data_IF_542331027888
#
_entry.id   IF_542331027888
#
_cell.length_a   1.000
_cell.length_b   1.000
_cell.length_c   1.000
_cell.angle_alpha   90.00
_cell.angle_beta   90.00
_cell.angle_gamma   90.00
#
_symmetry.space_group_name_H-M   'P 1'
#
loop_
_entity.id
_entity.type
_entity.pdbx_description
1 polymer ?
#
# COMPACT_ATOMS: atom_id res chain seq x y z
N UNK A 1 -2.26 1.33 -22.44
CA UNK A 1 -3.70 0.83 -22.32
C UNK A 1 -4.54 1.78 -21.68
N UNK A 2 -5.64 2.12 -22.10
CA UNK A 2 -6.57 3.55 -21.50
C UNK A 2 -6.75 3.10 -20.38
N UNK A 3 -6.59 4.01 -19.33
CA UNK A 3 -7.35 3.79 -17.92
C UNK A 3 -8.82 4.59 -17.91
N UNK A 4 -9.66 3.74 -17.67
CA UNK A 4 -10.83 4.10 -17.24
C UNK A 4 -11.62 4.40 -16.23
N UNK A 5 -11.83 5.48 -15.61
CA UNK A 5 -12.48 5.17 -14.56
C UNK A 5 -13.64 4.79 -14.41
N UNK A 6 -14.77 4.40 -15.81
CA UNK A 6 -16.00 3.38 -15.31
C UNK A 6 -15.82 2.22 -15.78
N UNK A 7 -14.41 1.56 -15.89
CA UNK A 7 -14.29 0.48 -15.74
C UNK A 7 -14.73 -0.12 -14.63
N UNK A 8 -15.91 -1.49 -15.03
CA UNK A 8 -16.38 -2.01 -14.31
C UNK A 8 -15.76 -2.21 -12.60
N UNK A 9 -14.56 -2.50 -12.42
CA UNK A 9 -13.96 -2.68 -11.06
C UNK A 9 -13.51 -1.23 -10.45
N UNK A 10 -13.50 -0.29 -11.10
CA UNK A 10 -13.13 1.12 -10.44
C UNK A 10 -14.70 1.13 -9.90
N UNK A 11 -16.05 1.40 -10.49
CA UNK A 11 -17.19 1.79 -10.40
C UNK A 11 -17.95 1.00 -9.08
N UNK A 12 -17.70 -0.38 -9.29
CA UNK A 12 -17.66 -1.62 -8.06
C UNK A 12 -17.22 -1.29 -6.65
N UNK A 13 -15.99 -0.27 -6.43
CA UNK A 13 -15.11 0.01 -5.61
C UNK A 13 -15.51 1.27 -5.27
N UNK A 14 -16.07 2.17 -6.01
CA UNK A 14 -16.70 3.20 -5.19
C UNK A 14 -18.14 2.94 -4.70
N UNK A 15 -19.23 2.16 -5.43
CA UNK A 15 -19.89 1.73 -4.95
C UNK A 15 -20.53 0.57 -3.86
N UNK A 16 -19.30 0.07 -3.57
CA UNK A 16 -19.08 -0.95 -1.97
C UNK A 16 -18.53 0.08 -0.91
N UNK A 17 -17.40 0.84 -1.32
CA UNK A 17 -17.29 2.12 -0.26
C UNK A 17 -17.84 2.73 0.07
N UNK A 18 -19.10 3.48 -0.69
CA UNK A 18 -20.39 4.36 -0.06
C UNK A 18 -21.17 3.38 0.48
N UNK A 19 -21.37 2.16 -0.16
CA UNK A 19 -22.36 1.06 1.19
C UNK A 19 -21.54 1.06 2.21
N UNK A 20 -20.51 0.81 2.14
CA UNK A 20 -19.52 0.47 3.76
C UNK A 20 -19.52 2.10 4.69
N UNK A 21 -20.10 3.22 4.42
CA UNK A 21 -19.62 3.98 4.50
C UNK A 21 -20.56 4.62 5.88
N UNK A 22 -21.63 4.00 5.87
CA UNK A 22 -22.59 3.51 7.03
C UNK A 22 -22.30 3.25 8.14
N UNK A 23 -21.38 2.02 7.68
CA UNK A 23 -20.35 1.15 9.24
C UNK A 23 -19.22 2.26 9.39
N UNK A 24 -18.68 3.31 8.99
CA UNK A 24 -17.46 4.06 9.40
C UNK A 24 -17.97 4.94 10.65
N UNK A 25 -17.16 5.07 11.33
CA UNK A 25 -17.34 6.36 12.62
C UNK A 25 -17.87 7.34 12.29
N UNK A 26 -18.30 7.73 13.58
CA UNK A 26 -18.76 9.27 13.31
C UNK A 26 -17.45 10.53 12.97
N UNK A 27 -17.47 11.16 11.98
CA UNK A 27 -16.71 11.97 11.60
C UNK A 27 -16.04 11.64 10.79
N UNK A 28 -16.12 10.51 10.54
CA UNK A 28 -14.45 9.71 9.67
C UNK A 28 -13.93 10.66 8.29
N UNK A 29 -14.53 11.62 8.17
CA UNK A 29 -14.57 12.65 6.97
C UNK A 29 -13.52 14.08 7.58
N UNK A 30 -13.88 14.03 8.81
CA UNK A 30 -12.91 14.82 9.13
C UNK A 30 -11.44 14.81 9.40
N UNK A 31 -10.93 15.85 10.03
CA UNK A 31 -9.49 15.64 9.97
C UNK A 31 -9.20 14.54 11.40
N UNK A 32 -8.16 13.94 11.13
CA UNK A 32 -7.47 12.61 12.49
C UNK A 32 -8.28 13.45 13.95
N UNK A 33 -8.42 12.90 14.55
CA UNK A 33 -8.49 12.77 15.92
C UNK A 33 -6.96 12.66 16.21
N UNK A 34 -6.68 12.99 17.53
CA UNK A 34 -5.50 12.76 17.92
C UNK A 34 -5.41 11.30 18.94
N UNK A 35 -4.03 10.91 18.41
CA UNK A 35 -3.90 9.70 19.03
C UNK A 35 -4.61 8.39 18.30
N UNK A 36 -4.32 6.74 18.26
CA UNK A 36 -4.74 5.98 17.97
C UNK A 36 -6.18 5.69 18.12
N UNK A 37 -7.19 6.07 17.30
CA UNK A 37 -8.62 5.33 17.70
C UNK A 37 -8.64 4.15 17.65
N UNK A 38 -8.30 3.43 17.29
CA UNK A 38 -8.21 1.62 17.10
C UNK A 38 -7.87 1.38 18.67
N UNK A 39 -6.61 1.55 18.71
CA UNK A 39 -5.43 1.41 20.32
C UNK A 39 -6.86 1.78 21.30
N UNK A 40 -7.72 3.05 21.43
CA UNK A 40 -8.41 3.29 22.48
C UNK A 40 -9.58 2.56 22.22
N UNK A 41 -9.33 1.31 21.43
CA UNK A 41 -11.33 0.51 21.47
C UNK A 41 -12.40 1.46 20.80
N UNK A 42 -11.93 2.74 20.12
CA UNK A 42 -13.37 3.58 19.50
C UNK A 42 -13.48 3.05 18.09
N UNK A 43 -12.69 2.46 17.22
CA UNK A 43 -13.38 2.16 15.85
C UNK A 43 -12.67 0.10 16.73
N UNK A 44 -13.95 -0.67 15.70
CA UNK A 44 -13.44 -2.29 15.49
C UNK A 44 -12.60 -2.23 14.32
N UNK A 45 -12.39 -1.58 13.50
CA UNK A 45 -11.82 -2.24 11.95
C UNK A 45 -10.92 -0.60 11.62
N UNK A 46 -9.49 -0.66 11.53
CA UNK A 46 -8.60 -0.31 10.87
C UNK A 46 -7.95 -0.28 9.57
N UNK A 47 -7.71 -0.03 8.27
CA UNK A 47 -6.76 -0.46 7.32
C UNK A 47 -5.62 -0.25 7.71
N UNK A 48 -4.55 -0.74 7.77
CA UNK A 48 -3.13 -0.99 8.31
C UNK A 48 -2.04 -1.69 7.01
N UNK A 49 -0.99 -1.02 7.36
CA UNK A 49 -0.01 -1.86 6.55
C UNK A 49 1.35 -3.05 7.43
N UNK A 50 1.58 -3.51 7.20
CA UNK A 50 2.36 -4.78 7.97
C UNK A 50 3.73 -3.51 9.06
N UNK A 51 4.10 -2.99 8.25
CA UNK A 51 4.93 -1.56 8.70
C UNK A 51 5.08 -0.75 9.64
N UNK A 52 3.53 -0.57 10.44
CA UNK A 52 2.73 0.34 11.40
C UNK A 52 2.56 -0.87 12.99
N UNK A 53 2.70 -2.26 12.20
CA UNK A 53 2.43 -3.21 13.32
C UNK A 53 2.85 -2.94 14.61
N UNK A 54 4.30 -2.94 14.41
CA UNK A 54 5.07 -2.23 16.41
C UNK A 54 4.35 -1.37 17.01
N UNK A 55 3.71 -0.07 15.94
CA UNK A 55 2.81 0.74 16.93
C UNK A 55 1.91 0.01 17.87
N UNK A 56 1.03 -1.00 17.06
CA UNK A 56 -0.48 -1.00 17.66
C UNK A 56 0.44 -1.99 18.98
N UNK A 57 1.20 -3.22 18.60
CA UNK A 57 1.90 -4.09 19.37
C UNK A 57 2.31 -3.59 20.73
N UNK A 58 3.22 -2.38 20.38
CA UNK A 58 4.00 -1.50 21.70
C UNK A 58 2.61 0.02 21.97
N UNK A 59 1.12 -0.08 21.67
CA UNK A 59 0.32 0.82 22.46
C UNK A 59 0.33 0.57 23.58
N UNK A 60 0.18 1.54 24.66
CA UNK A 60 -0.10 1.19 26.16
C UNK A 60 -1.67 1.00 25.96
N UNK A 61 -2.31 1.71 25.16
CA UNK A 61 -3.97 1.77 24.88
C UNK A 61 -4.27 0.52 24.49
N UNK A 62 -3.55 -0.21 24.27
CA UNK A 62 -3.98 -1.38 23.16
C UNK A 62 -4.62 -2.57 24.35
N UNK A 63 -5.68 -2.68 25.15
CA UNK A 63 -6.36 -3.32 26.06
C UNK A 63 -6.93 -4.37 25.74
N UNK A 64 -7.13 -5.13 24.77
CA UNK A 64 -8.28 -6.07 24.47
C UNK A 64 -7.46 -6.63 23.17
N UNK A 65 -8.01 -8.14 23.42
CA UNK A 65 -7.25 -8.95 21.84
C UNK A 65 -7.96 -8.37 20.86
N UNK A 66 -6.40 -8.69 19.63
CA UNK A 66 -7.17 -7.76 17.99
C UNK A 66 -6.01 -9.09 17.10
N UNK A 67 -6.50 -9.01 15.84
CA UNK A 67 -5.75 -9.78 14.93
C UNK A 67 -5.92 -8.87 13.44
N UNK A 68 -5.55 -9.33 12.71
CA UNK A 68 -5.23 -8.72 11.27
C UNK A 68 -6.34 -10.04 10.27
N UNK A 69 -6.87 -9.34 9.23
CA UNK A 69 -7.10 -10.26 8.13
C UNK A 69 -7.36 -9.22 6.70
N UNK A 70 -7.06 -10.41 5.60
CA UNK A 70 -7.19 -9.80 4.54
C UNK A 70 -8.54 -9.21 3.76
N UNK A 71 -9.20 -8.60 3.09
CA UNK A 71 -10.16 -8.23 2.93
C UNK A 71 -10.69 -9.24 2.43
N UNK A 72 -12.30 -9.90 2.37
CA UNK A 72 -12.59 -11.03 1.67
C UNK A 72 -12.82 -10.64 0.60
N UNK A 73 -13.39 -11.88 -0.66
CA UNK A 73 -13.72 -11.78 -1.74
C UNK A 73 -15.44 -10.96 -1.30
N UNK A 74 -15.78 -10.23 -2.60
CA UNK A 74 -17.42 -9.43 -2.70
C UNK A 74 -18.45 -10.86 -2.42
N UNK A 75 -17.85 -11.96 -3.16
CA UNK A 75 -18.89 -13.00 -3.69
C UNK A 75 -18.42 -14.06 -2.84
N UNK A 76 -19.48 -14.82 -1.88
CA UNK A 76 -19.30 -15.72 -0.92
C UNK A 76 -18.75 -16.99 -1.86
N UNK A 77 -17.56 -17.65 -0.85
CA UNK A 77 -16.62 -19.06 -1.19
C UNK A 77 -15.44 -18.32 -2.42
N UNK A 78 -15.76 -17.46 -2.53
CA UNK A 78 -14.25 -16.58 -3.42
C UNK A 78 -12.99 -16.12 -2.11
N UNK A 79 -12.00 -16.35 -2.49
CA UNK A 79 -10.97 -15.57 -2.14
C UNK A 79 -10.42 -14.67 -2.82
N UNK A 80 -10.13 -13.79 -2.01
CA UNK A 80 -9.84 -11.88 -2.58
C UNK A 80 -8.11 -12.23 -3.44
N UNK A 81 -7.82 -12.01 -4.34
CA UNK A 81 -6.23 -11.98 -4.89
C UNK A 81 -5.86 -11.21 -3.80
N UNK A 82 -4.47 -11.69 -2.91
CA UNK A 82 -3.89 -10.41 -2.59
C UNK A 82 -2.66 -9.98 -3.46
N UNK A 83 -2.98 -8.95 -3.56
CA UNK A 83 -2.47 -8.08 -5.41
C UNK A 83 -1.33 -7.48 -3.92
N UNK A 84 0.30 -8.39 -4.32
CA UNK A 84 1.11 -7.65 -3.76
C UNK A 84 2.50 -8.15 -4.16
N UNK A 85 3.49 -7.50 -3.95
CA UNK A 85 4.97 -8.53 -4.12
C UNK A 85 4.89 -9.77 -3.10
N UNK A 86 4.79 -10.95 -3.27
CA UNK A 86 5.14 -12.25 -2.25
C UNK A 86 6.72 -11.93 -2.28
N UNK A 87 7.06 -11.72 -0.89
CA UNK A 87 8.32 -12.49 -0.31
C UNK A 87 9.33 -11.62 0.62
N UNK A 88 10.47 -12.46 1.30
CA UNK A 88 10.89 -11.87 1.84
C UNK A 88 11.35 -10.90 2.03
N UNK A 89 11.16 -9.75 3.46
CA UNK A 89 11.43 -8.36 3.23
C UNK A 89 10.93 -7.38 2.62
N UNK A 90 9.66 -7.24 1.50
CA UNK A 90 9.31 -6.54 0.82
C UNK A 90 8.28 -5.47 1.47
N UNK A 91 8.84 -4.22 1.73
CA UNK A 91 8.86 -3.10 1.27
C UNK A 91 9.78 -2.82 -0.43
N UNK A 92 9.36 -1.97 -1.21
CA UNK A 92 10.05 -0.88 -1.79
C UNK A 92 11.01 -0.80 -1.79
N UNK A 93 12.02 -1.17 -0.85
CA UNK A 93 13.07 -0.32 -0.96
C UNK A 93 14.14 -0.15 -1.84
N UNK A 94 14.43 0.67 -3.05
CA UNK A 94 15.22 0.67 -3.83
C UNK A 94 16.08 1.84 -3.52
N UNK A 95 17.14 0.91 -3.91
CA UNK A 95 18.81 1.71 -3.65
C UNK A 95 19.66 2.55 -4.90
N UNK A 96 19.50 3.89 -5.04
CA UNK A 96 19.56 4.61 -6.62
C UNK A 96 20.87 5.08 -6.09
N UNK A 97 21.61 5.31 -7.37
CA UNK A 97 22.73 6.11 -7.12
C UNK A 97 22.46 7.23 -7.97
N UNK A 98 22.30 8.64 -7.09
CA UNK A 98 22.19 9.77 -8.18
C UNK A 98 23.62 10.23 -9.16
N UNK A 99 22.91 10.66 -10.36
CA UNK A 99 24.05 11.16 -11.44
C UNK A 99 25.02 11.99 -10.54
N UNK A 100 24.60 12.94 -9.95
CA UNK A 100 25.91 14.07 -9.02
C UNK A 100 26.64 12.65 -8.18
N UNK A 101 26.40 11.85 -8.18
CA UNK A 101 27.18 10.87 -7.39
C UNK A 101 28.18 10.26 -8.56
N UNK A 102 27.92 10.58 -9.58
CA UNK A 102 28.92 9.76 -10.83
C UNK A 102 29.66 10.79 -11.44
N UNK A 103 29.04 11.77 -11.12
CA UNK A 103 29.79 12.87 -11.86
C UNK A 103 30.44 13.41 -11.02
N UNK A 104 30.72 13.58 -10.01
CA UNK A 104 31.68 13.93 -8.41
C UNK A 104 32.77 12.16 -8.50
N UNK A 105 32.57 11.56 -9.28
CA UNK A 105 33.92 10.35 -9.53
C UNK A 105 33.95 9.21 -8.92
N UNK A 106 32.29 8.51 -8.10
CA UNK A 106 32.69 8.31 -6.76
C UNK A 106 31.31 6.80 -7.47
N UNK A 107 31.34 6.47 -8.26
CA UNK A 107 30.61 5.50 -9.04
C UNK A 107 31.16 4.08 -8.49
N UNK A 108 32.19 3.72 -8.58
CA UNK A 108 32.51 2.94 -8.14
C UNK A 108 32.56 2.36 -6.43
N UNK A 109 33.07 3.51 -6.04
CA UNK A 109 32.47 3.42 -4.32
C UNK A 109 31.06 3.36 -3.84
N UNK A 110 30.11 3.95 -4.75
CA UNK A 110 28.57 4.06 -4.45
C UNK A 110 28.08 2.53 -4.97
N UNK A 111 28.89 1.95 -6.00
CA UNK A 111 28.79 0.38 -6.25
C UNK A 111 29.26 -0.37 -5.06
N UNK A 112 30.10 -0.45 -4.90
CA UNK A 112 30.71 -1.31 -3.70
C UNK A 112 29.94 -1.41 -2.56
N UNK A 113 29.72 -0.21 -1.78
CA UNK A 113 28.38 0.12 -0.80
C UNK A 113 27.02 -0.51 -1.22
N UNK A 114 26.48 -0.65 -2.20
CA UNK A 114 25.57 -1.28 -2.76
C UNK A 114 25.72 -2.67 -2.77
N UNK A 115 26.82 -3.08 -3.57
CA UNK A 115 27.20 -5.07 -3.17
C UNK A 115 27.41 -5.13 -2.11
N UNK A 116 28.08 -4.50 -0.53
CA UNK A 116 28.09 -4.45 0.36
C UNK A 116 26.88 -4.60 0.98
N UNK A 117 25.90 -4.04 1.32
CA UNK A 117 24.65 -3.84 1.89
C UNK A 117 23.44 -4.73 1.19
N UNK A 118 23.68 -5.25 -0.19
CA UNK A 118 22.92 -6.18 -0.36
C UNK A 118 23.20 -7.63 -0.80
N UNK A 119 24.57 -7.91 -0.14
CA UNK A 119 25.34 -9.24 0.20
C UNK A 119 24.16 -10.43 0.60
N UNK A 120 24.55 -11.41 0.79
CA UNK A 120 23.08 -11.95 1.55
C UNK A 120 23.70 -12.14 3.25
N UNK A 121 24.93 -11.59 3.34
CA UNK A 121 25.57 -11.95 4.96
C UNK A 121 24.54 -10.49 5.59
N UNK A 122 24.19 -8.94 4.41
CA UNK A 122 23.50 -8.09 5.02
C UNK A 122 22.07 -8.05 5.03
N UNK A 123 21.90 -8.59 4.15
CA UNK A 123 20.51 -9.29 3.85
C UNK A 123 20.33 -10.12 5.11
N UNK A 124 20.77 -11.62 5.38
CA UNK A 124 20.48 -12.07 7.04
C UNK A 124 20.08 -11.27 8.08
N UNK A 125 21.86 -10.46 8.24
CA UNK A 125 21.46 -9.77 9.34
C UNK A 125 20.36 -8.26 9.49
N UNK A 126 19.93 -7.72 8.36
CA UNK A 126 18.66 -6.68 8.09
C UNK A 126 17.86 -7.64 8.28
N UNK A 127 17.36 -9.08 8.20
CA UNK A 127 15.72 -9.85 7.93
C UNK A 127 15.97 -10.07 9.66
N UNK A 128 17.27 -10.23 10.18
CA UNK A 128 17.27 -10.75 12.14
C UNK A 128 16.55 -9.61 12.69
N UNK A 129 16.99 -8.34 12.29
CA UNK A 129 16.20 -7.75 12.59
C UNK A 129 15.45 -6.63 12.41
N UNK A 130 14.17 -7.94 11.52
CA UNK A 130 12.78 -6.96 11.20
C UNK A 130 11.52 -7.70 12.39
N UNK A 131 10.86 -6.81 12.33
CA UNK A 131 9.10 -7.39 13.25
C UNK A 131 9.20 -8.88 13.23
N UNK A 132 8.91 -8.64 11.30
CA UNK A 132 8.94 -10.11 11.07
C UNK A 132 10.14 -10.47 10.23
N UNK A 133 10.21 -11.33 10.75
CA UNK A 133 12.01 -12.29 9.85
C UNK A 133 11.21 -12.42 8.15
N UNK A 134 12.23 -12.02 7.59
CA UNK A 134 12.20 -12.66 6.09
C UNK A 134 11.93 -13.78 5.68
N UNK A 135 10.92 -13.84 4.82
CA UNK A 135 10.28 -15.67 4.82
C UNK A 135 10.04 -15.78 2.99
N UNK A 136 10.50 -17.15 2.68
CA UNK A 136 10.17 -16.90 1.37
C UNK A 136 8.35 -17.28 0.47
N UNK A 137 8.03 -16.45 -0.32
CA UNK A 137 6.52 -16.55 -0.92
C UNK A 137 6.07 -17.78 -0.47
N UNK A 138 4.85 -17.77 -0.07
CA UNK A 138 4.00 -18.97 0.26
C UNK A 138 4.55 -20.25 1.43
N UNK A 139 5.75 -19.31 2.02
CA UNK A 139 5.93 -19.74 3.65
C UNK A 139 4.53 -19.65 4.73
N UNK A 140 4.12 -20.82 4.86
CA UNK A 140 2.97 -20.54 5.76
C UNK A 140 3.10 -19.82 7.12
N UNK A 141 2.43 -19.01 7.51
CA UNK A 141 2.38 -17.56 8.98
C UNK A 141 3.34 -18.92 10.07
N UNK A 142 2.56 -20.53 10.45
CA UNK A 142 2.81 -20.91 11.57
C UNK A 142 4.36 -21.30 11.01
N UNK A 143 4.93 -21.44 10.22
CA UNK A 143 6.54 -21.20 9.61
C UNK A 143 7.05 -20.28 10.17
N UNK A 144 6.56 -19.37 10.04
CA UNK A 144 7.08 -17.86 9.96
C UNK A 144 7.76 -17.29 11.42
N UNK A 145 6.17 -17.98 12.17
CA UNK A 145 6.35 -17.38 13.52
C UNK A 145 5.82 -18.88 14.88
N UNK A 146 6.70 -19.50 14.69
CA UNK A 146 6.44 -20.89 15.58
C UNK A 146 6.20 -20.41 17.07
N UNK A 147 5.10 -21.16 17.19
CA UNK A 147 4.65 -20.95 18.77
C UNK A 147 4.40 -19.79 19.01
N UNK A 148 4.10 -18.51 18.67
CA UNK A 148 3.85 -17.12 19.24
C UNK A 148 2.05 -16.90 18.16
N UNK A 149 1.16 -17.47 19.14
CA UNK A 149 -0.42 -17.55 18.58
C UNK A 149 -0.57 -15.45 18.78
N UNK A 150 -0.33 -14.91 19.33
CA UNK A 150 -1.04 -13.42 19.29
C UNK A 150 -0.02 -12.63 18.32
N UNK A 151 1.19 -13.23 17.90
CA UNK A 151 1.82 -12.43 16.72
C UNK A 151 1.46 -13.16 15.38
N UNK A 152 0.59 -14.33 15.05
CA UNK A 152 0.41 -15.37 14.23
C UNK A 152 -0.87 -14.61 13.76
N UNK A 153 -2.07 -14.16 15.25
CA UNK A 153 -3.26 -13.58 14.72
C UNK A 153 -3.24 -12.23 14.47
N UNK A 154 -2.04 -11.46 15.11
CA UNK A 154 -1.73 -9.69 14.61
C UNK A 154 -1.20 -10.11 12.64
N UNK A 155 -0.73 -11.02 12.54
CA UNK A 155 0.12 -10.74 11.26
C UNK A 155 -0.67 -11.15 10.29
N UNK A 156 -1.81 -12.33 10.44
CA UNK A 156 -2.58 -13.10 9.48
C UNK A 156 -2.85 -12.40 8.42
N UNK A 157 -3.49 -11.28 8.42
CA UNK A 157 -3.80 -10.57 7.24
C UNK A 157 -2.92 -10.30 6.13
N UNK A 158 -1.37 -10.07 6.51
CA UNK A 158 -0.81 -9.83 5.84
C UNK A 158 0.43 -11.06 4.92
N UNK A 159 -0.17 -11.96 5.50
CA UNK A 159 0.24 -13.29 5.10
C UNK A 159 -0.69 -13.97 4.10
N UNK A 160 -1.75 -14.59 4.79
CA UNK A 160 -3.20 -15.47 4.18
C UNK A 160 -3.57 -14.59 3.77
N UNK A 161 -4.56 -14.57 2.26
CA UNK A 161 -3.83 -15.78 1.75
C UNK A 161 -3.04 -15.13 1.34
N UNK A 162 -1.68 -16.04 0.73
CA UNK A 162 -0.16 -15.86 -0.43
C UNK A 162 -0.95 -14.70 -0.97
N UNK A 163 0.05 -13.67 -1.61
CA UNK A 163 0.05 -12.78 -2.43
C UNK A 163 0.56 -13.67 -3.73
N UNK A 164 -0.23 -13.01 -4.61
CA UNK A 164 -0.15 -13.03 -6.26
C UNK A 164 0.68 -12.01 -6.44
N UNK A 165 1.98 -12.31 -7.62
CA UNK A 165 2.80 -11.10 -8.02
C UNK A 165 1.94 -10.01 -9.11
N UNK A 166 1.64 -9.21 -8.89
CA UNK A 166 0.74 -8.70 -9.49
C UNK A 166 1.33 -7.80 -10.96
N UNK A 167 2.30 -7.68 -10.94
CA UNK A 167 3.64 -7.30 -11.60
C UNK A 167 3.98 -5.50 -11.72
N UNK A 168 2.61 -5.39 -10.91
CA UNK A 168 2.90 -3.73 -10.88
C UNK A 168 4.18 -2.94 -11.13
N UNK A 169 4.55 -1.78 -11.31
CA UNK A 169 5.32 -1.30 -11.16
C UNK A 169 6.08 -1.41 -10.13
N UNK A 170 7.30 -1.96 -9.44
CA UNK A 170 7.74 -1.64 -8.22
C UNK A 170 7.87 -0.72 -7.27
N UNK A 171 8.03 0.36 -7.86
CA UNK A 171 7.75 1.59 -7.31
C UNK A 171 6.35 2.18 -7.15
N UNK A 172 6.16 3.04 -6.01
CA UNK A 172 5.36 3.29 -5.55
C UNK A 172 4.66 4.40 -6.46
N UNK A 173 3.15 4.72 -6.61
CA UNK A 173 2.17 5.63 -7.20
C UNK A 173 2.60 7.26 -6.87
N UNK A 174 3.17 7.59 -6.25
CA UNK A 174 4.13 9.19 -5.66
C UNK A 174 5.40 8.66 -6.14
N UNK A 175 6.00 7.39 -6.61
CA UNK A 175 7.41 7.62 -7.11
C UNK A 175 7.35 7.76 -8.97
N UNK A 176 5.90 7.37 -9.25
CA UNK A 176 5.49 7.26 -10.80
C UNK A 176 5.27 8.75 -10.96
N UNK A 177 3.84 8.92 -9.93
CA UNK A 177 2.96 10.35 -10.41
C UNK A 177 3.36 11.76 -9.32
N UNK A 178 4.20 11.64 -8.34
CA UNK A 178 4.25 12.79 -7.39
C UNK A 178 3.37 12.41 -6.18
N UNK A 179 3.69 13.11 -5.18
CA UNK A 179 3.21 13.22 -3.86
C UNK A 179 1.45 13.60 -4.27
N UNK A 180 1.48 14.83 -5.08
CA UNK A 180 0.26 15.17 -4.84
C UNK A 180 -0.88 14.45 -5.22
N UNK A 181 -0.74 13.07 -6.35
CA UNK A 181 -1.72 12.11 -6.87
C UNK A 181 -2.59 11.95 -5.52
N UNK A 182 -2.37 11.94 -4.51
CA UNK A 182 -2.85 11.10 -3.30
C UNK A 182 -4.28 12.48 -2.80
N UNK A 183 -3.61 13.48 -2.74
CA UNK A 183 -4.48 14.62 -2.38
C UNK A 183 -5.31 14.70 -3.10
N UNK A 184 -5.56 14.73 -4.37
CA UNK A 184 -6.83 15.08 -5.38
C UNK A 184 -7.56 13.81 -5.19
N UNK A 185 -7.17 12.72 -5.48
CA UNK A 185 -8.05 11.53 -5.68
C UNK A 185 -8.17 11.08 -4.02
N UNK A 186 -7.82 11.67 -3.19
CA UNK A 186 -8.86 11.43 -1.94
C UNK A 186 -9.35 12.62 -1.97
N UNK A 187 -9.94 13.80 -1.84
CA UNK A 187 -10.54 14.88 -2.23
C UNK A 187 -12.13 14.05 -2.94
N UNK A 188 -11.12 13.54 -4.38
CA UNK A 188 -12.50 12.73 -5.01
C UNK A 188 -13.44 11.90 -4.11
N UNK A 189 -12.90 10.66 -3.64
CA UNK A 189 -13.60 9.98 -2.64
C UNK A 189 -14.03 10.62 -1.39
N UNK A 190 -13.49 11.57 -0.78
CA UNK A 190 -13.91 12.34 0.52
C UNK A 190 -15.91 12.78 -0.18
N UNK A 191 -15.82 13.84 -1.21
CA UNK A 191 -16.46 14.91 -2.09
C UNK A 191 -17.84 13.38 -2.12
N UNK A 192 -17.83 12.14 -2.72
CA UNK A 192 -18.64 11.18 -3.47
C UNK A 192 -19.00 10.46 -1.90
N UNK A 193 -18.41 10.44 -1.02
CA UNK A 193 -18.60 9.73 0.52
C UNK A 193 -19.64 10.84 1.49
N UNK A 194 -19.63 11.67 1.05
CA UNK A 194 -19.83 12.98 1.56
C UNK A 194 -21.16 13.42 1.15
N UNK A 195 -21.31 12.71 0.00
CA UNK A 195 -22.03 13.03 -0.83
C UNK A 195 -22.43 14.11 -1.62
N UNK A 196 -21.52 14.73 -1.92
CA UNK A 196 -21.38 16.35 -2.69
C UNK A 196 -21.04 15.93 -3.97
N UNK A 197 -20.79 14.77 -4.19
CA UNK A 197 -21.08 14.37 -5.91
C UNK A 197 -22.12 12.91 -5.63
N UNK A 198 -22.11 12.67 -6.93
CA UNK A 198 -22.96 11.22 -7.11
C UNK A 198 -22.14 10.54 -8.29
N UNK A 199 -22.24 9.10 -7.76
CA UNK A 199 -20.89 8.47 -8.97
C UNK A 199 -20.65 8.78 -10.41
N UNK A 200 -22.07 9.25 -11.01
CA UNK A 200 -21.42 9.83 -12.76
C UNK A 200 -20.18 11.17 -12.51
N UNK A 201 -20.66 12.41 -11.22
CA UNK A 201 -20.09 13.16 -11.11
C UNK A 201 -18.71 12.63 -10.72
N UNK A 202 -18.53 11.53 -9.52
CA UNK A 202 -17.15 11.24 -9.63
C UNK A 202 -16.11 10.70 -10.40
N UNK A 203 -17.08 9.81 -11.03
CA UNK A 203 -16.06 8.90 -12.18
C UNK A 203 -15.73 9.51 -13.17
N UNK A 204 -16.30 10.86 -13.64
CA UNK A 204 -16.20 12.20 -14.88
C UNK A 204 -14.46 12.66 -13.67
N UNK A 205 -15.05 13.32 -12.63
CA UNK A 205 -13.77 14.07 -12.21
C UNK A 205 -12.83 13.07 -11.78
N UNK A 206 -12.76 11.70 -11.45
CA UNK A 206 -12.04 10.46 -11.29
C UNK A 206 -10.97 10.62 -12.83
N UNK A 207 -11.58 10.48 -13.80
CA UNK A 207 -11.59 10.50 -15.34
C UNK A 207 -10.39 11.83 -15.70
N UNK A 208 -10.88 12.63 -15.53
CA UNK A 208 -9.87 13.75 -15.73
C UNK A 208 -9.16 14.38 -15.09
N UNK A 209 -9.11 13.91 -13.89
CA UNK A 209 -7.60 13.35 -13.15
C UNK A 209 -6.70 12.27 -13.58
N UNK A 210 -7.00 11.29 -13.64
CA UNK A 210 -6.41 10.09 -14.53
C UNK A 210 -5.16 10.63 -16.19
N UNK A 211 -6.46 11.56 -16.42
CA UNK A 211 -6.02 12.17 -17.88
C UNK A 211 -5.12 13.12 -17.62
N UNK A 212 -5.94 14.36 -16.56
CA UNK A 212 -4.03 15.20 -16.11
C UNK A 212 -2.93 14.83 -15.75
N UNK A 213 -2.61 13.50 -15.28
CA UNK A 213 -2.13 13.13 -14.59
C UNK A 213 -1.01 12.77 -15.71
N UNK A 214 -1.66 11.49 -16.86
CA UNK A 214 -1.01 11.48 -17.76
C UNK A 214 -0.27 12.46 -18.51
N UNK A 215 -0.76 13.42 -18.94
CA UNK A 215 -0.27 14.54 -19.63
C UNK A 215 0.70 15.03 -18.81
N UNK A 216 0.71 15.33 -16.93
CA UNK A 216 1.46 15.87 -16.67
C UNK A 216 3.08 14.86 -16.81
N UNK A 217 2.97 13.69 -16.90
CA UNK A 217 3.63 12.88 -17.02
C UNK A 217 4.40 12.39 -18.38
N UNK A 218 3.72 12.52 -19.14
CA UNK A 218 4.47 13.36 -20.91
C UNK A 218 5.09 14.31 -20.43
N UNK A 219 4.50 15.70 -20.71
CA UNK A 219 5.35 16.88 -20.18
C UNK A 219 6.49 16.65 -19.38
N UNK A 220 6.59 16.36 -18.67
CA UNK A 220 7.61 15.96 -17.36
C UNK A 220 8.41 15.21 -18.28
N UNK A 221 8.38 13.82 -19.22
CA UNK A 221 9.30 13.36 -19.93
C UNK A 221 8.86 12.98 -21.46
N UNK A 222 9.55 14.58 -22.46
CA UNK A 222 9.95 14.76 -23.18
C UNK A 222 10.36 13.79 -24.19
N UNK A 223 11.35 12.73 -23.25
CA UNK A 223 11.92 11.75 -24.09
C UNK A 223 11.38 10.49 -24.31
N UNK A 224 10.21 10.13 -23.89
CA UNK A 224 9.24 8.80 -24.08
C UNK A 224 8.73 8.99 -25.75
N UNK A 225 8.60 10.67 -26.01
CA UNK A 225 8.35 10.63 -27.34
C UNK A 225 6.96 10.03 -27.31
N UNK A 226 5.92 9.97 -26.75
CA UNK A 226 4.85 9.97 -26.64
C UNK A 226 3.47 10.47 -27.49
N UNK A 227 3.92 11.11 -28.27
CA UNK A 227 2.86 11.99 -29.69
C UNK A 227 3.41 11.06 -30.36
N UNK A 228 4.24 9.62 -29.99
CA UNK A 228 3.98 8.53 -31.27
C UNK A 228 2.96 7.61 -30.65
N UNK A 229 2.55 7.53 -29.71
CA UNK A 229 1.90 6.46 -29.11
C UNK A 229 0.30 6.00 -29.06
#
# INVERSE_FOLDING_TARGET
>A
GHWNARNPGVVQTFEEMKKWSEFFHEGYLAPSAPGNLFAQGKIAFLPTVRLLMSMYENDPNMTFDWGSFYLPALADGETAPRLGNSGAGQGSQYLFIPQTTVDAGKLEMARDLLQYVTSPAAIDFWCSKQPVPCFAPGTPLEEIMPGDTAKQAHYRGFIDPPTIDNMVSRLDANDVFGPAIVVQETQILQDYLAGNADLEQTLDSYQAFLEQQADNVILQHPEWGAESW
#
